data_IF_319035175598
#
_entry.id   IF_319035175598
#
_cell.length_a   1.000
_cell.length_b   1.000
_cell.length_c   1.000
_cell.angle_alpha   90.00
_cell.angle_beta   90.00
_cell.angle_gamma   90.00
#
_symmetry.space_group_name_H-M   'P 1'
#
loop_
_entity.id
_entity.type
_entity.pdbx_description
1 polymer ?
#
# COMPACT_ATOMS: atom_id res chain seq x y z
N UNK A 1 22.29 6.82 7.47
CA UNK A 1 21.86 5.96 6.55
C UNK A 1 21.41 5.71 5.75
N UNK A 2 22.16 4.99 4.57
CA UNK A 2 21.56 5.10 3.20
C UNK A 2 20.23 3.99 3.19
N UNK A 3 19.31 4.26 2.69
CA UNK A 3 17.94 3.79 2.40
C UNK A 3 18.53 3.07 1.00
N UNK A 4 17.81 1.87 1.10
CA UNK A 4 18.30 1.06 -0.65
C UNK A 4 16.58 0.43 -0.84
N UNK A 5 16.44 0.25 -2.01
CA UNK A 5 15.46 -0.06 -2.62
C UNK A 5 15.09 -1.21 -2.42
N UNK A 6 14.21 -1.76 -1.31
CA UNK A 6 14.09 -2.99 -1.09
C UNK A 6 13.35 -4.10 -2.22
N UNK A 7 13.77 -5.12 -2.32
CA UNK A 7 13.76 -6.70 -3.18
C UNK A 7 12.21 -6.43 -3.30
N UNK A 8 11.36 -6.45 -4.46
CA UNK A 8 10.17 -7.32 -4.63
C UNK A 8 10.02 -8.65 -4.04
N UNK A 9 9.15 -8.96 -3.39
CA UNK A 9 8.86 -10.27 -2.81
C UNK A 9 8.59 -11.44 -4.30
N UNK A 10 8.48 -11.22 -4.91
CA UNK A 10 8.07 -11.66 -6.49
C UNK A 10 9.04 -11.53 -7.70
N UNK A 11 8.57 -11.94 -8.48
CA UNK A 11 9.40 -11.57 -10.26
C UNK A 11 8.37 -10.56 -10.57
N UNK A 12 8.94 -10.16 -11.56
CA UNK A 12 8.82 -8.64 -11.96
C UNK A 12 7.46 -8.99 -12.92
N UNK A 13 7.60 -10.25 -13.75
CA UNK A 13 6.38 -10.86 -14.43
C UNK A 13 5.47 -11.84 -13.65
N UNK A 14 5.60 -11.81 -12.49
CA UNK A 14 5.07 -12.75 -11.71
C UNK A 14 3.60 -12.44 -11.29
N UNK A 15 2.73 -10.97 -11.58
CA UNK A 15 1.80 -10.71 -11.25
C UNK A 15 1.08 -10.82 -12.56
N UNK A 16 1.32 -10.46 -13.98
CA UNK A 16 0.63 -10.99 -14.65
C UNK A 16 -0.39 -11.53 -15.16
N UNK A 17 -1.35 -11.73 -15.64
CA UNK A 17 -1.66 -10.27 -16.23
C UNK A 17 -2.51 -9.42 -15.67
N UNK A 18 -2.34 -9.75 -14.31
CA UNK A 18 -3.61 -8.27 -14.04
C UNK A 18 -2.48 -7.44 -13.66
N UNK A 19 -1.59 -7.73 -13.36
CA UNK A 19 -0.48 -6.31 -13.04
C UNK A 19 0.62 -6.74 -13.79
N UNK A 20 1.00 -5.97 -14.79
CA UNK A 20 1.92 -6.41 -15.66
C UNK A 20 3.31 -5.75 -15.12
N UNK A 21 4.34 -6.46 -16.17
CA UNK A 21 5.97 -6.48 -15.81
C UNK A 21 6.07 -4.96 -16.29
N UNK A 22 5.60 -3.99 -17.64
CA UNK A 22 5.83 -2.99 -17.36
C UNK A 22 5.29 -2.16 -16.67
N UNK A 23 4.00 -2.60 -15.92
CA UNK A 23 3.51 -1.37 -15.08
C UNK A 23 4.37 -1.37 -14.00
N UNK A 24 5.26 -2.83 -13.60
CA UNK A 24 6.09 -2.49 -12.39
C UNK A 24 7.66 -2.20 -12.76
N UNK A 25 8.01 -2.22 -13.76
CA UNK A 25 9.43 -1.36 -14.51
C UNK A 25 9.19 0.18 -14.23
N UNK A 26 8.09 1.04 -14.74
CA UNK A 26 7.65 1.93 -14.37
C UNK A 26 7.93 2.56 -12.64
N UNK A 27 6.58 1.53 -12.07
CA UNK A 27 6.13 1.62 -10.88
C UNK A 27 7.21 1.10 -9.40
N UNK A 28 7.68 0.38 -9.52
CA UNK A 28 8.66 -0.05 -8.96
C UNK A 28 10.40 0.40 -9.15
N UNK A 29 10.66 0.04 -10.37
CA UNK A 29 11.83 0.86 -11.23
C UNK A 29 11.88 1.81 -11.51
N UNK A 30 11.04 2.96 -11.61
CA UNK A 30 11.27 4.35 -11.58
C UNK A 30 10.65 4.73 -10.53
N UNK A 31 8.82 4.99 -9.88
CA UNK A 31 8.51 6.03 -8.73
C UNK A 31 8.99 5.34 -7.35
N UNK A 32 9.18 4.50 -7.16
CA UNK A 32 9.65 3.92 -6.02
C UNK A 32 11.26 3.90 -5.75
N UNK A 33 11.70 3.61 -6.79
CA UNK A 33 13.32 4.44 -6.83
C UNK A 33 13.78 5.65 -6.60
N UNK A 34 13.16 6.20 -7.55
CA UNK A 34 12.79 7.83 -7.10
C UNK A 34 12.91 8.39 -5.63
N UNK A 35 11.83 7.79 -5.08
CA UNK A 35 12.08 8.01 -3.78
C UNK A 35 12.91 8.02 -2.91
N UNK A 36 13.52 6.75 -2.99
CA UNK A 36 15.08 5.96 -2.64
C UNK A 36 15.94 7.41 -2.71
N UNK A 37 16.18 7.66 -4.19
CA UNK A 37 17.31 8.52 -4.66
C UNK A 37 16.81 10.13 -3.74
N UNK A 38 15.93 10.39 -4.05
CA UNK A 38 15.58 11.19 -3.36
C UNK A 38 15.33 11.80 -1.77
N UNK A 39 15.32 10.66 -1.01
CA UNK A 39 15.02 10.49 0.34
C UNK A 39 16.74 10.76 0.30
N UNK A 40 17.30 10.12 0.01
CA UNK A 40 18.92 9.91 0.52
C UNK A 40 19.56 10.95 0.37
N UNK A 41 19.14 12.04 -0.96
CA UNK A 41 19.38 13.22 -1.20
C UNK A 41 19.35 14.18 -0.31
N UNK A 42 18.11 14.32 0.14
CA UNK A 42 17.31 14.98 0.98
C UNK A 42 17.64 15.05 2.79
N UNK A 43 17.96 13.98 2.99
CA UNK A 43 18.49 13.68 4.56
C UNK A 43 19.80 13.97 4.71
N UNK A 44 20.65 14.12 3.98
CA UNK A 44 22.12 14.26 4.02
C UNK A 44 22.38 15.72 5.11
N UNK A 45 23.19 15.40 5.64
CA UNK A 45 23.31 16.75 6.42
C UNK A 45 22.25 17.06 7.88
N UNK A 46 21.07 16.59 7.66
CA UNK A 46 20.08 16.60 8.90
C UNK A 46 19.79 15.52 9.33
N UNK A 47 19.17 15.88 10.46
CA UNK A 47 19.00 14.68 11.78
C UNK A 47 18.55 13.71 11.67
N UNK A 48 18.09 13.35 10.46
CA UNK A 48 17.37 12.65 9.47
C UNK A 48 18.33 11.52 9.21
N UNK A 49 19.59 11.87 8.71
CA UNK A 49 20.46 11.04 8.03
C UNK A 49 20.64 9.80 8.16
N UNK A 50 20.87 9.35 9.87
CA UNK A 50 21.40 8.03 10.66
C UNK A 50 19.70 7.42 11.02
N UNK A 51 18.65 8.33 11.09
CA UNK A 51 17.24 7.36 11.20
C UNK A 51 16.93 6.21 10.66
N UNK A 52 15.73 5.47 10.90
CA UNK A 52 15.44 4.62 10.60
C UNK A 52 13.98 5.21 9.87
N UNK A 53 13.76 4.53 8.65
CA UNK A 53 12.58 5.04 7.33
C UNK A 53 11.23 5.35 8.33
N UNK A 54 10.85 4.51 9.29
CA UNK A 54 9.74 4.29 10.27
C UNK A 54 10.21 5.77 10.86
N UNK A 55 11.14 5.90 11.91
CA UNK A 55 11.28 7.47 12.21
C UNK A 55 11.45 8.40 11.39
N UNK A 56 11.93 8.41 10.36
CA UNK A 56 11.98 9.62 9.36
C UNK A 56 10.28 9.97 9.04
N UNK A 57 9.66 8.98 8.59
CA UNK A 57 8.11 9.02 8.34
C UNK A 57 7.61 10.02 9.39
N UNK A 58 7.77 9.62 11.24
CA UNK A 58 7.11 9.70 12.12
C UNK A 58 7.79 11.33 12.80
N UNK A 59 8.71 12.09 12.03
CA UNK A 59 9.50 12.92 12.82
C UNK A 59 9.65 14.14 11.81
N UNK A 60 9.70 13.27 10.64
CA UNK A 60 10.05 14.46 9.15
C UNK A 60 9.06 15.49 8.80
N UNK A 61 8.71 16.52 8.22
CA UNK A 61 7.84 16.94 7.27
C UNK A 61 8.21 17.09 5.91
N UNK A 62 7.45 17.59 4.81
CA UNK A 62 7.34 18.41 3.27
C UNK A 62 8.42 16.92 2.53
N UNK A 63 9.26 17.51 1.86
CA UNK A 63 9.95 16.74 0.76
C UNK A 63 10.81 15.53 1.53
N UNK A 64 11.11 15.46 3.06
CA UNK A 64 11.98 14.58 3.92
C UNK A 64 10.73 13.26 3.64
N UNK A 65 9.70 14.21 4.58
CA UNK A 65 8.58 13.18 4.32
C UNK A 65 8.03 12.42 3.58
N UNK A 66 7.73 13.25 2.83
CA UNK A 66 6.70 12.64 1.46
C UNK A 66 7.70 11.48 0.16
N UNK A 67 8.82 11.66 0.84
CA UNK A 67 9.98 10.46 0.17
C UNK A 67 9.69 9.73 0.98
N UNK A 68 9.85 9.52 2.28
CA UNK A 68 9.61 8.45 3.34
C UNK A 68 8.92 7.82 3.68
N UNK A 69 7.82 8.24 3.54
CA UNK A 69 6.33 8.10 3.53
C UNK A 69 5.69 7.04 2.30
N UNK A 70 6.35 7.39 1.02
CA UNK A 70 6.13 6.99 -0.52
C UNK A 70 6.93 5.87 -0.50
N UNK A 71 8.70 5.13 0.24
CA UNK A 71 8.81 4.29 -0.04
C UNK A 71 8.23 3.10 1.22
N UNK A 72 7.82 3.73 2.39
CA UNK A 72 7.09 2.54 2.87
C UNK A 72 5.83 2.51 2.63
N UNK A 73 5.22 3.05 1.85
CA UNK A 73 3.95 2.83 1.62
C UNK A 73 4.31 1.23 0.33
N UNK A 74 4.90 2.10 -1.11
CA UNK A 74 5.55 1.44 -1.86
C UNK A 74 5.96 -0.33 -1.24
N UNK A 75 6.40 0.04 -0.15
CA UNK A 75 7.43 -1.24 0.48
C UNK A 75 6.23 -2.37 0.97
N UNK A 76 5.45 -1.34 1.66
CA UNK A 76 4.33 -2.07 2.23
C UNK A 76 2.90 -3.10 0.87
N UNK A 77 3.02 -2.27 0.17
CA UNK A 77 2.01 -2.45 -1.08
C UNK A 77 2.24 -3.42 -1.94
N UNK A 78 3.84 -4.00 -1.76
CA UNK A 78 4.39 -4.98 -2.87
C UNK A 78 4.08 -6.27 -2.02
N UNK A 79 4.14 -6.02 -0.90
CA UNK A 79 3.62 -7.04 0.25
C UNK A 79 2.35 -7.43 0.33
N UNK A 80 1.61 -6.55 -0.06
CA UNK A 80 0.29 -6.73 -0.12
C UNK A 80 -0.45 -7.79 -0.92
N UNK A 81 0.71 -8.24 -2.03
CA UNK A 81 0.03 -8.94 -3.56
C UNK A 81 1.08 -10.03 -3.59
N UNK A 82 0.58 -11.17 -4.03
CA UNK A 82 1.65 -12.46 -4.73
C UNK A 82 1.16 -12.74 -6.08
N UNK A 83 1.55 -13.78 -6.71
CA UNK A 83 1.24 -14.00 -7.80
C UNK A 83 0.14 -15.43 -7.26
N UNK A 84 -1.02 -15.70 -8.25
CA UNK A 84 -2.16 -15.95 -7.66
C UNK A 84 -2.66 -15.68 -6.46
N UNK A 85 -2.68 -14.73 -6.00
CA UNK A 85 -3.26 -13.55 -4.62
C UNK A 85 -4.97 -13.50 -4.99
N UNK A 86 -5.46 -13.07 -4.18
CA UNK A 86 -7.11 -13.00 -4.30
C UNK A 86 -7.67 -13.67 -3.07
N UNK A 87 -8.49 -14.60 -3.09
CA UNK A 87 -9.57 -14.88 -2.47
C UNK A 87 -10.27 -14.20 -1.41
N UNK A 88 -10.49 -15.13 -0.08
CA UNK A 88 -10.76 -14.30 0.61
C UNK A 88 -9.59 -14.35 2.41
N UNK A 89 -9.94 -13.69 3.33
CA UNK A 89 -9.21 -13.63 4.52
C UNK A 89 -9.75 -14.87 5.19
N UNK A 90 -9.23 -15.61 6.34
CA UNK A 90 -9.47 -16.51 7.54
C UNK A 90 -9.27 -16.05 8.72
N UNK A 91 -9.70 -17.16 9.45
CA UNK A 91 -9.10 -16.68 11.38
C UNK A 91 -9.56 -15.45 11.92
N UNK A 92 -9.04 -14.89 12.61
CA UNK A 92 -9.69 -13.98 13.11
C UNK A 92 -9.74 -12.02 12.54
N UNK A 93 -8.85 -12.61 11.11
CA UNK A 93 -9.04 -11.15 10.57
C UNK A 93 -11.26 -11.44 9.27
N UNK A 94 -10.60 -12.44 9.07
CA UNK A 94 -12.40 -12.96 8.51
C UNK A 94 -13.45 -12.38 9.63
N UNK A 95 -12.93 -12.80 10.98
CA UNK A 95 -14.21 -12.12 11.79
C UNK A 95 -14.15 -11.29 12.55
N UNK A 96 -13.43 -10.29 11.56
CA UNK A 96 -13.26 -9.05 12.35
C UNK A 96 -14.18 -8.20 11.05
N UNK A 97 -13.85 -8.66 10.01
CA UNK A 97 -14.44 -7.74 9.06
C UNK A 97 -15.59 -8.44 8.60
N UNK A 98 -16.30 -9.49 9.18
CA UNK A 98 -17.90 -9.81 9.46
C UNK A 98 -18.06 -9.06 10.42
N UNK A 99 -17.32 -9.17 11.27
CA UNK A 99 -18.19 -7.87 12.54
C UNK A 99 -18.17 -6.32 11.86
N UNK A 100 -17.60 -5.84 11.47
CA UNK A 100 -17.75 -4.73 10.40
C UNK A 100 -18.46 -4.71 9.67
N UNK A 101 -18.77 -5.21 8.55
CA UNK A 101 -19.59 -5.09 7.16
C UNK A 101 -20.38 -6.45 6.93
N UNK A 102 -20.35 -7.24 7.90
CA UNK A 102 -21.57 -8.11 7.64
C UNK A 102 -21.17 -10.05 6.50
N UNK A 103 -20.08 -9.55 6.03
CA UNK A 103 -19.11 -10.64 5.24
C UNK A 103 -18.07 -10.09 4.15
N UNK A 104 -17.47 -10.66 3.66
CA UNK A 104 -16.50 -10.26 2.78
C UNK A 104 -16.76 -9.29 1.71
N UNK A 105 -17.98 -10.27 0.89
CA UNK A 105 -18.69 -9.23 -0.11
C UNK A 105 -18.95 -7.77 0.34
N UNK A 106 -19.24 -7.38 1.36
CA UNK A 106 -20.00 -6.20 1.81
C UNK A 106 -18.52 -5.25 1.99
N UNK A 107 -17.33 -5.85 2.56
CA UNK A 107 -15.90 -5.55 2.66
C UNK A 107 -15.72 -4.82 1.56
N UNK A 108 -15.80 -5.91 0.91
CA UNK A 108 -15.22 -5.91 -0.68
C UNK A 108 -15.54 -4.46 -1.52
N UNK A 109 -17.04 -4.72 -1.67
CA UNK A 109 -17.96 -3.48 -2.10
C UNK A 109 -17.32 -2.44 -1.07
N UNK A 110 -17.08 -1.79 0.06
CA UNK A 110 -16.53 -0.66 0.81
C UNK A 110 -15.29 -0.41 0.62
N UNK A 111 -14.63 -0.99 0.27
CA UNK A 111 -13.10 -0.89 -0.17
C UNK A 111 -13.13 -0.38 -1.42
N UNK A 112 -13.29 -1.26 -2.45
CA UNK A 112 -13.71 -0.63 -4.03
C UNK A 112 -14.44 0.77 -3.97
N UNK A 113 -15.22 1.12 -3.75
CA UNK A 113 -16.05 2.28 -2.88
C UNK A 113 -15.21 3.42 -2.77
N UNK A 114 -14.73 3.02 -1.84
CA UNK A 114 -14.19 3.46 -0.87
C UNK A 114 -12.39 4.62 -1.88
N UNK A 115 -11.69 3.62 -1.83
CA UNK A 115 -10.70 3.63 -3.18
C UNK A 115 -10.94 4.35 -4.95
N UNK A 116 -12.30 4.37 -5.03
CA UNK A 116 -12.92 4.96 -6.02
C UNK A 116 -12.71 6.30 -5.72
N UNK A 117 -13.38 6.71 -4.13
CA UNK A 117 -13.89 7.65 -3.97
C UNK A 117 -12.54 8.32 -3.75
N UNK A 118 -11.62 8.11 -2.90
CA UNK A 118 -10.41 8.87 -2.73
C UNK A 118 -9.75 9.41 -4.34
N UNK A 119 -10.36 10.55 -3.98
CA UNK A 119 -10.16 11.85 -4.97
C UNK A 119 -8.76 12.26 -5.06
N UNK A 120 -7.98 12.02 -6.56
CA UNK A 120 -6.94 12.78 -6.61
C UNK A 120 -5.71 11.22 -6.51
N UNK A 121 -4.92 11.62 -5.79
CA UNK A 121 -3.83 10.61 -5.94
C UNK A 121 -3.57 10.31 -4.29
N UNK A 122 -3.74 9.06 -4.15
CA UNK A 122 -3.17 8.39 -2.77
C UNK A 122 -3.48 7.12 -2.32
N UNK A 123 -3.81 6.43 -0.91
CA UNK A 123 -3.59 5.25 -1.08
C UNK A 123 -4.97 4.72 0.02
N UNK A 124 -5.32 3.29 -0.21
CA UNK A 124 -6.38 3.20 0.58
C UNK A 124 -6.29 2.02 1.42
N UNK A 125 -6.56 2.03 2.34
CA UNK A 125 -5.77 1.48 3.69
C UNK A 125 -6.86 0.39 4.28
N UNK A 126 -6.86 -1.21 4.76
CA UNK A 126 -7.30 -2.04 5.96
C UNK A 126 -6.70 -1.30 6.76
N UNK A 127 -7.12 -1.13 7.83
CA UNK A 127 -6.36 -1.36 9.21
C UNK A 127 -7.24 -1.33 10.47
N UNK A 128 -5.88 -2.04 11.51
CA UNK A 128 -6.53 -2.40 12.84
C UNK A 128 -6.32 -0.94 13.60
N UNK A 129 -7.54 -0.80 14.32
CA UNK A 129 -7.87 -0.33 15.32
C UNK A 129 -7.24 -0.15 16.39
N UNK A 130 -6.57 0.82 17.15
CA UNK A 130 -6.62 0.53 18.73
C UNK A 130 -7.81 -0.61 19.91
N UNK A 131 -8.80 -0.63 19.46
CA UNK A 131 -9.74 -1.32 20.34
C UNK A 131 -10.00 -2.87 19.17
N UNK A 132 -8.81 -3.04 18.63
CA UNK A 132 -9.16 -4.19 17.79
C UNK A 132 -10.28 -4.32 16.36
N UNK A 133 -11.02 -3.32 16.08
CA UNK A 133 -11.07 -3.36 14.97
C UNK A 133 -10.67 -3.33 14.31
N UNK A 134 -11.56 -3.37 12.74
CA UNK A 134 -10.74 -3.16 11.86
C UNK A 134 -11.34 -2.12 10.58
N UNK A 135 -10.88 -1.03 9.73
CA UNK A 135 -11.55 0.18 9.19
C UNK A 135 -11.04 0.41 8.19
N UNK A 136 -11.80 1.13 6.99
CA UNK A 136 -11.11 1.70 5.87
C UNK A 136 -10.79 2.84 5.58
N UNK A 137 -9.81 3.44 5.61
CA UNK A 137 -9.09 4.60 5.48
C UNK A 137 -8.41 4.94 4.77
N UNK A 138 -8.95 6.22 4.01
CA UNK A 138 -8.28 6.51 2.55
C UNK A 138 -6.81 7.93 3.20
N UNK A 139 -6.03 8.17 2.15
CA UNK A 139 -4.82 8.82 2.68
C UNK A 139 -4.40 9.61 1.42
N UNK A 140 -4.51 10.98 1.51
CA UNK A 140 -4.10 11.65 0.12
C UNK A 140 -2.68 11.21 0.13
N UNK A 141 -2.20 11.96 -1.54
CA UNK A 141 -0.31 12.04 -1.66
C UNK A 141 0.73 11.10 -0.51
N UNK A 142 1.59 11.44 0.00
CA UNK A 142 2.37 10.60 0.84
C UNK A 142 1.62 9.91 2.33
N UNK A 143 0.59 10.00 2.20
CA UNK A 143 -0.01 9.87 3.87
C UNK A 143 -0.48 8.60 3.89
N UNK A 144 0.09 7.96 5.46
CA UNK A 144 0.46 6.87 5.98
C UNK A 144 -0.12 6.84 7.42
N UNK A 145 -0.82 5.01 7.64
CA UNK A 145 -1.65 5.14 8.98
C UNK A 145 -0.14 5.17 9.81
N UNK A 146 1.19 4.61 9.63
CA UNK A 146 2.14 4.65 10.27
C UNK A 146 2.33 6.60 11.50
N UNK A 147 1.91 7.05 10.46
CA UNK A 147 2.08 8.40 11.71
C UNK A 147 0.57 9.00 12.41
N UNK A 148 -0.34 7.73 12.45
CA UNK A 148 -1.83 7.57 13.16
C UNK A 148 -1.53 6.50 14.49
N UNK A 149 -2.45 6.45 15.48
CA UNK A 149 -2.66 4.67 16.25
C UNK A 149 -2.93 3.60 15.42
N UNK A 150 -3.29 3.89 13.99
CA UNK A 150 -3.85 2.81 13.27
C UNK A 150 -2.95 1.74 13.09
N UNK A 151 -2.91 0.43 12.75
CA UNK A 151 -1.88 -0.19 12.53
C UNK A 151 -2.69 -0.57 10.73
N UNK A 152 -1.58 -0.48 9.68
CA UNK A 152 -1.70 -0.59 8.72
C UNK A 152 -1.69 -2.44 8.19
N UNK A 153 -2.89 -2.78 7.69
CA UNK A 153 -3.01 -4.26 7.06
C UNK A 153 -2.98 -4.59 6.30
N UNK A 154 -3.83 -4.08 4.93
CA UNK A 154 -3.58 -4.05 3.22
C UNK A 154 -3.88 -2.57 3.40
N UNK A 155 -3.21 -2.74 1.93
CA UNK A 155 -3.07 -0.93 1.10
C UNK A 155 -3.14 -1.29 -0.81
N UNK A 156 -4.29 -0.43 -1.45
CA UNK A 156 -3.96 -0.36 -2.43
C UNK A 156 -3.27 1.12 -2.92
N UNK A 157 -2.56 1.43 -3.61
CA UNK A 157 -2.32 2.84 -4.51
C UNK A 157 -3.28 3.10 -5.22
N UNK A 158 -3.43 3.82 -5.32
CA UNK A 158 -4.40 4.48 -6.17
C UNK A 158 -4.14 6.03 -6.59
N UNK A 159 -2.84 6.30 -6.79
CA UNK A 159 -1.94 7.04 -7.70
C UNK A 159 -2.68 6.47 -9.14
N UNK A 160 -2.56 7.31 -10.54
CA UNK A 160 -2.83 7.03 -11.45
C UNK A 160 -1.46 6.07 -12.24
N UNK A 161 -0.56 6.57 -12.09
CA UNK A 161 0.94 6.06 -12.02
C UNK A 161 0.70 4.20 -11.59
N UNK A 162 0.16 4.05 -10.83
CA UNK A 162 0.14 2.73 -10.32
C UNK A 162 -1.07 1.74 -11.36
N UNK A 163 -1.92 2.19 -12.16
CA UNK A 163 -2.75 1.57 -12.94
C UNK A 163 -3.10 1.91 -14.55
N UNK A 164 -2.37 2.80 -15.07
CA UNK A 164 -2.76 3.55 -16.08
C UNK A 164 -2.19 2.61 -17.11
N UNK A 165 -1.02 1.80 -16.47
CA UNK A 165 -0.79 1.10 -18.18
C UNK A 165 -1.76 0.17 -18.32
N UNK A 166 -2.12 -0.66 -17.51
CA UNK A 166 -2.96 -1.92 -17.54
C UNK A 166 -4.73 -1.51 -17.71
N UNK A 167 -5.05 -0.89 -17.23
CA UNK A 167 -6.01 -0.41 -16.90
C UNK A 167 -6.76 0.90 -17.17
N UNK A 168 -5.80 2.11 -17.64
CA UNK A 168 -6.35 3.25 -18.23
C UNK A 168 -6.97 3.80 -17.18
N UNK A 169 -7.74 4.73 -17.73
CA UNK A 169 -8.91 5.66 -16.59
C UNK A 169 -9.81 4.48 -15.52
N UNK A 170 -9.82 3.70 -15.46
CA UNK A 170 -10.57 2.38 -15.26
C UNK A 170 -9.76 1.82 -13.42
N UNK A 171 -9.53 2.94 -12.61
CA UNK A 171 -9.46 2.97 -11.80
C UNK A 171 -10.67 1.80 -10.89
N UNK A 172 -11.66 1.58 -11.00
CA UNK A 172 -12.32 0.54 -10.15
C UNK A 172 -12.36 -0.69 -10.63
N UNK A 173 -11.70 -1.03 -11.72
CA UNK A 173 -11.27 -2.34 -12.48
C UNK A 173 -10.05 -2.45 -11.80
N UNK A 174 -9.53 -2.04 -11.90
CA UNK A 174 -8.04 -2.10 -11.27
C UNK A 174 -8.10 -2.21 -9.64
N UNK A 175 -9.06 -1.73 -9.08
CA UNK A 175 -9.12 -1.97 -7.21
C UNK A 175 -9.58 -3.70 -7.40
N UNK A 176 -10.45 -4.00 -8.24
CA UNK A 176 -11.52 -4.74 -7.94
C UNK A 176 -10.56 -6.30 -8.71
N UNK A 177 -9.88 -5.90 -9.32
CA UNK A 177 -9.20 -6.98 -9.77
C UNK A 177 -7.63 -7.18 -8.89
N UNK A 178 -7.34 -6.51 -7.92
CA UNK A 178 -6.49 -6.35 -7.01
C UNK A 178 -6.91 -7.27 -6.01
N UNK A 179 -7.97 -6.94 -5.47
CA UNK A 179 -8.62 -7.95 -4.17
C UNK A 179 -9.58 -9.43 -4.99
N UNK A 180 -9.80 -9.24 -5.87
CA UNK A 180 -9.79 -11.09 -6.53
C UNK A 180 -8.88 -11.54 -6.85
N UNK A 181 -7.60 -11.28 -7.33
CA UNK A 181 -6.31 -11.58 -7.88
C UNK A 181 -5.08 -11.46 -7.52
N UNK A 182 -4.80 -10.32 -6.34
CA UNK A 182 -3.26 -10.03 -6.12
C UNK A 182 -3.27 -9.92 -4.67
N UNK A 183 -4.31 -9.84 -3.46
CA UNK A 183 -4.19 -9.73 -2.60
C UNK A 183 -3.48 -10.90 -1.77
N UNK A 184 -2.26 -10.28 -0.78
CA UNK A 184 -1.68 -11.82 -0.02
C UNK A 184 -2.46 -11.77 0.91
N UNK A 185 -3.34 -12.06 1.55
CA UNK A 185 -4.33 -12.31 2.80
C UNK A 185 -3.12 -13.14 3.76
N UNK A 186 -2.41 -13.91 3.24
CA UNK A 186 -1.27 -14.56 4.67
C UNK A 186 -0.72 -13.47 5.52
N UNK A 187 -0.28 -12.55 4.43
CA UNK A 187 0.62 -11.16 4.71
C UNK A 187 -0.63 -10.03 5.69
N UNK A 188 -1.61 -9.68 5.00
CA UNK A 188 -2.59 -8.92 5.60
C UNK A 188 -3.18 -9.63 7.54
N UNK A 189 -3.20 -10.95 7.02
CA UNK A 189 -3.38 -11.85 8.39
C UNK A 189 -2.18 -11.61 9.46
N UNK A 190 -0.95 -11.72 9.11
CA UNK A 190 0.38 -11.80 9.98
C UNK A 190 0.06 -10.18 10.45
N UNK A 191 0.17 -8.77 9.68
CA UNK A 191 -0.01 -7.80 10.62
C UNK A 191 -1.43 -7.92 11.07
N UNK A 192 -2.63 -8.37 11.10
CA UNK A 192 -3.48 -8.21 11.81
C UNK A 192 -3.16 -9.08 13.18
N UNK A 193 -2.55 -9.94 13.73
CA UNK A 193 -2.21 -10.82 14.29
C UNK A 193 -1.28 -9.79 15.62
#
# INVERSE_FOLDING_TARGET
>A
MEHVLPPLPYPMDALAPEYSKETLEYHYGKHHNAYVVNLNNLQKGTEFESMTLEDIVKKSSGGIYNNAAQIWNHTFFWNCMKPAGGGEPSGALAKAIDAKWGNYAAFKEAFVKSAVGNFGSGWTWLVKKADGSVDIVNTGAAGTPLTTADKALLTVDVWEHAYYIDYRNLRQKFVETFLAKLVNWSFVEKNFA
#
